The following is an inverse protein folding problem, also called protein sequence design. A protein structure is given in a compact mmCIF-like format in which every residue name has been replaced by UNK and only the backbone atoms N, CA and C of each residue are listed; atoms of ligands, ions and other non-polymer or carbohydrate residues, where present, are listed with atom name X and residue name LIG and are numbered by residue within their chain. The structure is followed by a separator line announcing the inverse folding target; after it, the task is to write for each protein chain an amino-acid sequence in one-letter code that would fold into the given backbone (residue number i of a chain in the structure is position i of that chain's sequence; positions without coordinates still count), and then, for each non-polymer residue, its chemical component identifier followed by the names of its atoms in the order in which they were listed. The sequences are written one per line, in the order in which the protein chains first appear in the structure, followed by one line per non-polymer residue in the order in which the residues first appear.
data_IF_937297380515
#
_entry.id   IF_937297380515
#
_cell.length_a   1.000
_cell.length_b   1.000
_cell.length_c   1.000
_cell.angle_alpha   90.00
_cell.angle_beta   90.00
_cell.angle_gamma   90.00
#
_symmetry.space_group_name_H-M   'P 1'
#
loop_
_entity.id
_entity.type
_entity.pdbx_description
1 polymer ?
#
# COMPACT_ATOMS: atom_id res chain seq x y z
N UNK A 1 3.29 -30.19 14.25
CA UNK A 1 3.13 -29.10 14.10
C UNK A 1 3.71 -28.25 14.14
N UNK A 2 4.37 -28.07 15.13
CA UNK A 2 5.86 -27.07 15.21
C UNK A 2 6.74 -26.52 14.21
N UNK A 3 7.45 -28.08 13.93
CA UNK A 3 8.36 -28.39 12.72
C UNK A 3 7.77 -28.02 11.39
N UNK A 4 6.48 -28.60 11.16
CA UNK A 4 5.64 -28.57 10.06
C UNK A 4 5.32 -26.79 9.65
N UNK A 5 4.67 -26.40 10.71
CA UNK A 5 4.61 -24.83 10.84
C UNK A 5 5.82 -23.85 10.22
N UNK A 6 6.78 -23.96 10.81
CA UNK A 6 7.99 -23.70 10.63
C UNK A 6 8.70 -23.53 9.09
N UNK A 7 8.09 -25.18 8.64
CA UNK A 7 8.73 -25.46 7.31
C UNK A 7 7.82 -24.67 6.38
N UNK A 8 6.36 -24.68 6.68
CA UNK A 8 5.68 -24.04 5.41
C UNK A 8 5.88 -22.67 5.70
N UNK A 9 6.28 -21.74 6.78
CA UNK A 9 6.48 -20.62 6.69
C UNK A 9 7.96 -20.10 5.94
N UNK A 10 8.72 -21.54 5.58
CA UNK A 10 9.42 -21.16 4.60
C UNK A 10 9.65 -21.47 3.28
N UNK A 11 8.21 -21.31 3.02
CA UNK A 11 7.46 -21.24 1.32
C UNK A 11 6.61 -20.60 1.34
N UNK A 12 6.02 -20.24 2.43
CA UNK A 12 4.70 -19.67 2.43
C UNK A 12 4.68 -18.71 3.37
N UNK A 13 4.69 -17.10 2.93
CA UNK A 13 4.90 -16.21 3.89
C UNK A 13 3.68 -15.50 4.40
N UNK A 14 2.59 -15.34 3.47
CA UNK A 14 1.22 -15.27 4.63
C UNK A 14 0.13 -16.67 3.97
N UNK A 15 -0.85 -15.91 4.51
CA UNK A 15 -1.92 -16.65 4.49
C UNK A 15 -2.97 -16.69 2.94
N UNK A 16 -2.56 -15.62 2.12
CA UNK A 16 -2.78 -15.20 0.66
C UNK A 16 -2.42 -16.22 0.33
N UNK A 17 -1.03 -15.45 -0.01
CA UNK A 17 -0.22 -16.94 -1.07
C UNK A 17 -0.62 -18.74 -0.03
N UNK A 18 -0.71 -18.53 0.73
CA UNK A 18 -1.54 -20.38 1.08
C UNK A 18 -2.65 -20.50 0.10
N UNK A 19 -3.52 -19.83 -0.19
CA UNK A 19 -4.65 -19.96 -0.70
C UNK A 19 -4.64 -19.91 -1.90
N UNK A 20 -3.59 -19.27 -2.41
CA UNK A 20 -3.95 -19.10 -4.48
C UNK A 20 -2.35 -19.87 -4.64
N UNK A 21 -1.37 -20.45 -3.88
CA UNK A 21 -0.66 -21.29 -3.93
C UNK A 21 -0.78 -22.67 -4.27
N UNK A 22 -1.05 -23.82 -5.28
CA UNK A 22 -0.95 -24.82 -5.67
C UNK A 22 -0.78 -25.80 -4.53
N UNK A 23 -1.30 -26.76 -4.28
CA UNK A 23 -1.45 -27.47 -3.14
C UNK A 23 -0.26 -28.73 -3.42
N UNK A 24 -0.26 -29.02 -4.96
CA UNK A 24 0.96 -29.85 -5.48
C UNK A 24 2.74 -28.95 -4.99
N UNK A 25 2.79 -27.54 -5.69
CA UNK A 25 3.76 -27.26 -5.19
C UNK A 25 4.11 -26.90 -3.87
N UNK A 26 3.31 -26.56 -3.19
CA UNK A 26 3.27 -26.90 -1.10
C UNK A 26 4.11 -27.86 -0.99
N UNK A 27 3.40 -28.97 -1.16
CA UNK A 27 3.45 -30.39 -0.68
C UNK A 27 4.75 -31.22 -1.21
N UNK A 28 5.34 -30.36 -2.85
CA UNK A 28 6.49 -30.29 -3.00
C UNK A 28 7.64 -30.36 -2.38
N UNK A 29 7.30 -28.69 -1.66
CA UNK A 29 8.69 -28.30 -0.99
C UNK A 29 8.53 -28.71 0.81
N UNK A 30 7.34 -28.96 1.08
CA UNK A 30 7.40 -29.55 2.84
C UNK A 30 7.09 -30.70 3.21
N UNK A 31 8.65 -31.26 3.02
CA UNK A 31 8.21 -32.68 3.50
C UNK A 31 7.98 -33.27 4.41
N UNK A 32 7.17 -33.86 4.58
CA UNK A 32 5.97 -34.41 5.84
C UNK A 32 5.30 -33.70 5.70
N UNK A 33 4.15 -33.02 5.17
CA UNK A 33 2.93 -31.86 5.29
C UNK A 33 2.17 -32.95 4.40
N UNK A 34 0.81 -33.83 5.01
CA UNK A 34 0.04 -34.11 4.30
C UNK A 34 -0.91 -33.81 3.69
N UNK A 35 -1.88 -34.10 2.35
CA UNK A 35 -2.65 -33.24 1.85
C UNK A 35 -3.41 -32.20 2.97
N UNK A 36 -4.18 -33.19 3.92
CA UNK A 36 -5.34 -33.49 4.64
C UNK A 36 -4.66 -32.10 6.12
N UNK A 37 -3.29 -32.30 6.35
CA UNK A 37 -3.15 -31.37 7.03
C UNK A 37 -2.93 -29.83 6.60
N UNK A 38 -2.37 -29.97 5.32
CA UNK A 38 -2.63 -28.30 4.25
C UNK A 38 -3.91 -27.82 3.87
N UNK A 39 -4.92 -28.75 4.00
CA UNK A 39 -6.07 -28.39 3.66
C UNK A 39 -6.92 -27.70 5.46
N UNK A 40 -6.39 -28.49 6.22
CA UNK A 40 -6.63 -27.79 7.41
C UNK A 40 -6.18 -26.72 7.82
N UNK A 41 -4.96 -26.25 7.57
CA UNK A 41 -4.28 -25.12 7.74
C UNK A 41 -4.87 -23.82 6.91
N UNK A 42 -5.14 -24.24 5.35
CA UNK A 42 -5.90 -23.83 4.33
C UNK A 42 -7.70 -23.15 5.26
N UNK A 43 -7.86 -24.16 5.61
CA UNK A 43 -9.49 -23.96 6.02
C UNK A 43 -9.40 -22.88 7.19
N UNK A 44 -8.68 -23.28 8.11
CA UNK A 44 -8.69 -21.88 9.23
C UNK A 44 -7.70 -20.79 8.73
N UNK A 45 -7.18 -21.15 8.50
CA UNK A 45 -6.51 -19.08 7.49
C UNK A 45 -8.07 -18.68 6.41
N UNK A 46 -8.39 -19.42 6.01
CA UNK A 46 -9.75 -19.18 5.37
C UNK A 46 -10.81 -18.36 6.74
N UNK A 47 -11.07 -19.14 8.18
CA UNK A 47 -12.05 -18.77 8.64
C UNK A 47 -11.46 -17.56 9.50
N UNK A 48 -10.04 -17.80 9.35
CA UNK A 48 -9.47 -16.07 10.61
C UNK A 48 -9.54 -14.93 9.57
N UNK A 49 -8.76 -15.14 8.13
CA UNK A 49 -8.56 -13.69 7.56
C UNK A 49 -10.26 -13.66 6.45
N UNK A 50 -10.81 -14.74 6.06
CA UNK A 50 -11.81 -14.60 5.68
C UNK A 50 -13.49 -14.93 5.95
N UNK A 51 -13.59 -14.14 7.28
CA UNK A 51 -14.30 -13.45 8.12
C UNK A 51 -15.50 -12.75 7.54
N UNK A 52 -15.71 -13.00 6.39
CA UNK A 52 -16.19 -11.77 5.36
C UNK A 52 -17.51 -11.94 6.04
N UNK A 53 -18.38 -11.20 6.77
CA UNK A 53 -19.64 -11.02 7.31
C UNK A 53 -20.73 -11.03 6.31
N UNK A 54 -21.34 -12.57 6.05
CA UNK A 54 -22.50 -12.10 4.91
C UNK A 54 -23.44 -10.92 4.93
N UNK A 55 -23.60 -9.72 4.54
CA UNK A 55 -23.97 -8.84 4.90
C UNK A 55 -24.98 -8.05 3.48
N UNK A 56 -26.32 -7.73 3.80
CA UNK A 56 -27.16 -7.45 2.75
C UNK A 56 -26.36 -6.30 1.76
N UNK A 57 -26.81 -6.35 0.42
CA UNK A 57 -26.74 -5.19 -0.41
C UNK A 57 -26.74 -3.60 0.10
N UNK A 58 -27.17 -3.45 0.86
CA UNK A 58 -27.47 -2.23 1.30
C UNK A 58 -26.41 -1.38 2.58
N UNK A 59 -26.62 -2.90 3.33
CA UNK A 59 -25.10 -2.33 4.18
C UNK A 59 -24.11 -2.81 4.19
N UNK A 60 -23.71 -3.20 2.55
CA UNK A 60 -22.76 -3.00 1.84
C UNK A 60 -22.55 -1.62 1.80
N UNK A 61 -23.03 -1.27 0.87
CA UNK A 61 -22.69 0.21 0.32
C UNK A 61 -23.08 1.43 1.12
N UNK A 62 -23.90 1.14 2.21
CA UNK A 62 -23.40 2.22 3.65
C UNK A 62 -22.25 1.90 4.47
N UNK A 63 -21.73 0.86 4.28
CA UNK A 63 -19.93 0.67 5.09
C UNK A 63 -19.25 1.11 3.97
N UNK A 64 -19.60 0.90 2.54
CA UNK A 64 -18.45 1.52 1.92
C UNK A 64 -18.76 2.97 1.79
N UNK A 65 -19.85 3.46 1.34
CA UNK A 65 -19.81 5.19 1.83
C UNK A 65 -19.16 5.69 3.06
N UNK A 66 -20.10 5.09 3.69
CA UNK A 66 -19.15 5.43 5.23
C UNK A 66 -17.27 5.69 5.17
N UNK A 67 -16.48 4.68 4.75
CA UNK A 67 -15.27 4.96 4.27
C UNK A 67 -15.01 5.82 3.12
N UNK A 68 -16.01 5.99 2.08
CA UNK A 68 -15.38 6.62 0.95
C UNK A 68 -15.01 8.21 0.98
N UNK A 69 -13.96 8.50 0.83
CA UNK A 69 -12.80 9.78 0.65
C UNK A 69 -12.32 9.97 -0.16
N UNK A 70 -11.74 11.59 -0.95
CA UNK A 70 -11.18 11.76 -1.80
C UNK A 70 -9.93 12.46 -1.23
N UNK A 71 -8.94 11.84 -1.14
CA UNK A 71 -7.94 13.07 -1.04
C UNK A 71 -7.54 13.45 -2.70
N UNK A 72 -7.28 14.62 -2.24
CA UNK A 72 -6.85 15.83 -3.76
C UNK A 72 -5.57 15.27 -3.68
N UNK A 73 -4.85 15.13 -5.13
CA UNK A 73 -3.55 15.26 -5.50
C UNK A 73 -2.37 16.49 -5.05
N UNK A 74 -3.24 17.77 -4.46
CA UNK A 74 -2.73 19.02 -4.28
C UNK A 74 -2.76 19.70 -5.87
N UNK A 75 -3.09 19.13 -6.70
CA UNK A 75 -2.94 19.90 -8.17
C UNK A 75 -4.42 20.05 -8.99
N UNK A 76 -4.82 20.59 -9.18
CA UNK A 76 -6.27 21.15 -9.41
C UNK A 76 -6.48 20.57 -10.88
N UNK A 77 -5.53 20.60 -11.82
CA UNK A 77 -5.38 19.80 -12.96
C UNK A 77 -5.57 18.55 -12.84
N UNK A 78 -4.46 17.68 -11.96
CA UNK A 78 -4.39 16.34 -12.15
C UNK A 78 -5.86 15.87 -10.96
N UNK A 79 -6.46 16.45 -10.65
CA UNK A 79 -7.70 16.25 -9.73
C UNK A 79 -8.67 16.01 -10.92
N UNK A 80 -8.36 17.14 -11.76
CA UNK A 80 -9.94 17.16 -12.92
C UNK A 80 -9.98 15.67 -14.02
N UNK A 81 -8.45 15.40 -13.70
CA UNK A 81 -8.09 14.42 -14.91
C UNK A 81 -8.55 12.73 -13.74
N UNK A 82 -8.67 12.91 -12.70
CA UNK A 82 -9.03 11.13 -11.82
C UNK A 82 -10.76 11.65 -11.81
N UNK A 83 -11.24 10.27 -12.09
CA UNK A 83 -12.86 10.55 -11.91
C UNK A 83 -13.31 10.96 -10.82
N UNK A 84 -12.31 10.76 -9.88
CA UNK A 84 -13.07 11.21 -8.41
C UNK A 84 -12.71 12.53 -8.01
N UNK A 85 -11.91 13.30 -8.90
CA UNK A 85 -11.32 14.69 -8.68
C UNK A 85 -10.39 14.56 -7.10
N UNK A 86 -9.52 13.23 -7.46
CA UNK A 86 -8.45 13.20 -6.55
C UNK A 86 -8.36 11.90 -6.44
N UNK A 87 -7.63 11.09 -5.05
CA UNK A 87 -7.58 10.12 -4.87
C UNK A 87 -8.70 9.17 -4.50
N UNK A 88 -9.46 8.48 -4.76
CA UNK A 88 -10.06 7.94 -3.86
C UNK A 88 -9.94 6.39 -2.68
N UNK A 89 -10.40 6.32 -1.62
CA UNK A 89 -10.05 5.50 -0.82
C UNK A 89 -10.90 4.33 -1.24
N UNK A 90 -9.84 2.86 -0.91
CA UNK A 90 -10.35 2.07 -1.12
C UNK A 90 -10.25 1.24 -3.28
N UNK A 91 -9.18 2.67 -3.36
CA UNK A 91 -8.46 2.23 -4.80
C UNK A 91 -6.96 2.39 -4.85
N UNK A 92 -6.50 1.86 -5.85
CA UNK A 92 -5.20 2.07 -5.71
C UNK A 92 -4.85 3.06 -7.57
N UNK A 93 -4.26 4.04 -7.41
CA UNK A 93 -3.84 4.93 -7.94
C UNK A 93 -2.51 4.41 -8.46
N UNK A 94 -2.46 4.31 -9.87
CA UNK A 94 -1.03 4.49 -11.15
C UNK A 94 -0.91 5.31 -12.23
N UNK A 95 0.84 5.88 -11.02
CA UNK A 95 1.45 7.07 -12.21
C UNK A 95 2.32 6.80 -12.95
N UNK A 96 2.31 6.18 -14.27
CA UNK A 96 3.54 5.30 -14.96
C UNK A 96 3.82 6.45 -15.96
N UNK A 97 5.20 6.67 -16.57
CA UNK A 97 6.40 7.96 -17.20
C UNK A 97 6.99 7.66 -17.11
N UNK A 98 8.12 7.83 -18.17
CA UNK A 98 9.33 8.47 -18.11
C UNK A 98 10.14 8.35 -16.81
N UNK A 99 11.07 8.42 -16.54
CA UNK A 99 12.43 9.14 -15.53
C UNK A 99 12.31 10.60 -15.30
N UNK A 100 11.95 11.53 -14.31
CA UNK A 100 12.27 12.53 -14.25
C UNK A 100 10.92 13.44 -15.07
N UNK A 101 9.97 13.06 -14.92
CA UNK A 101 8.20 13.21 -15.35
C UNK A 101 7.57 14.13 -14.36
N UNK A 102 8.10 14.18 -12.90
CA UNK A 102 7.53 14.80 -12.02
C UNK A 102 6.39 13.48 -10.91
N UNK A 103 6.48 12.54 -11.04
CA UNK A 103 6.37 11.68 -10.20
C UNK A 103 5.89 11.86 -8.65
N UNK A 104 7.54 11.88 -8.34
CA UNK A 104 7.97 12.00 -7.23
C UNK A 104 7.96 13.48 -6.11
N UNK A 105 7.32 14.34 -7.40
CA UNK A 105 6.91 15.61 -7.34
C UNK A 105 5.52 15.95 -6.57
N UNK A 106 4.78 14.92 -7.52
CA UNK A 106 3.34 14.50 -6.91
C UNK A 106 2.85 13.97 -5.45
N UNK A 107 3.24 13.52 -5.68
CA UNK A 107 3.82 12.44 -4.33
C UNK A 107 3.74 13.04 -3.15
N UNK A 108 4.73 13.92 -3.49
CA UNK A 108 5.19 15.04 -1.98
C UNK A 108 3.73 15.69 -2.05
N UNK A 109 3.39 16.72 -2.95
CA UNK A 109 2.33 17.44 -2.86
C UNK A 109 1.14 16.72 -2.89
N UNK A 110 0.65 15.42 -2.68
CA UNK A 110 -0.29 14.71 -2.36
C UNK A 110 0.09 14.62 -1.30
N UNK A 111 0.97 13.88 -0.95
CA UNK A 111 1.03 13.99 1.23
C UNK A 111 1.00 15.20 2.02
N UNK A 112 1.32 16.25 1.27
CA UNK A 112 1.44 17.22 2.48
C UNK A 112 0.27 17.76 1.79
N UNK A 113 -0.77 17.70 1.15
CA UNK A 113 -2.11 18.09 0.98
C UNK A 113 -2.84 17.23 1.95
N UNK A 114 -2.86 15.87 1.70
CA UNK A 114 -3.49 14.87 2.85
C UNK A 114 -3.06 15.36 4.26
N UNK A 115 -1.70 15.38 4.18
CA UNK A 115 -1.70 15.63 5.71
C UNK A 115 -2.28 17.45 6.30
N UNK A 116 -2.12 18.28 5.38
CA UNK A 116 -2.53 19.39 5.72
C UNK A 116 -3.94 19.52 5.77
N UNK A 117 -4.86 18.81 5.27
CA UNK A 117 -6.90 18.49 5.06
C UNK A 117 -6.97 18.07 6.48
N UNK A 118 -6.14 17.41 6.98
CA UNK A 118 -6.74 16.28 7.96
C UNK A 118 -5.48 16.29 8.77
N UNK A 119 -5.78 17.47 10.04
CA UNK A 119 -4.57 17.64 10.96
C UNK A 119 -4.15 16.64 11.90
N UNK A 120 -4.92 15.49 12.38
CA UNK A 120 -4.58 13.98 12.70
C UNK A 120 -4.10 13.11 12.17
N UNK A 121 -4.44 13.13 10.85
CA UNK A 121 -3.82 12.27 9.89
C UNK A 121 -2.49 11.71 9.83
N UNK A 122 -1.77 10.76 9.66
CA UNK A 122 -0.74 10.12 8.88
C UNK A 122 -0.31 9.85 7.44
N UNK A 123 0.57 9.49 6.96
CA UNK A 123 0.82 9.08 5.62
C UNK A 123 2.29 8.37 5.67
N UNK A 124 2.05 7.65 5.13
CA UNK A 124 3.18 6.86 4.90
C UNK A 124 3.71 6.46 3.19
N UNK A 125 4.97 6.79 3.26
CA UNK A 125 6.08 7.13 1.77
C UNK A 125 6.69 5.86 1.67
N UNK A 126 6.61 5.05 1.25
CA UNK A 126 7.35 3.81 0.75
C UNK A 126 8.58 4.28 -0.52
N UNK A 127 9.97 4.32 -0.12
CA UNK A 127 10.91 4.78 -0.47
C UNK A 127 11.94 3.52 -1.55
N UNK A 128 12.02 3.88 -2.81
CA UNK A 128 12.88 2.37 -3.62
C UNK A 128 13.85 2.92 -3.95
N UNK A 129 14.41 4.37 -4.04
CA UNK A 129 15.20 5.27 -5.32
C UNK A 129 15.50 5.87 -4.63
N UNK A 130 15.63 6.09 -2.60
CA UNK A 130 15.93 7.18 -2.04
C UNK A 130 15.71 8.07 -2.79
N UNK A 131 14.53 8.77 -3.34
CA UNK A 131 13.93 10.21 -3.66
C UNK A 131 13.29 10.62 -2.54
N UNK A 132 13.37 9.96 -1.34
CA UNK A 132 12.46 10.94 -0.63
C UNK A 132 13.55 11.98 0.09
N UNK A 133 13.41 13.16 0.15
CA UNK A 133 14.13 14.18 0.77
C UNK A 133 12.65 15.39 1.72
N UNK A 134 13.04 15.57 2.80
CA UNK A 134 12.77 16.21 3.95
C UNK A 134 13.17 17.29 3.47
N UNK A 135 14.37 18.09 2.83
CA UNK A 135 14.46 19.98 2.51
C UNK A 135 12.94 19.90 1.88
N UNK A 136 12.95 19.25 0.27
CA UNK A 136 11.92 19.14 -0.34
C UNK A 136 10.76 19.60 0.09
N UNK A 137 10.32 18.46 1.03
CA UNK A 137 8.91 18.88 1.87
C UNK A 137 8.39 19.63 2.52
N UNK A 138 9.66 20.45 3.39
CA UNK A 138 9.64 21.83 4.03
C UNK A 138 9.76 22.50 3.08
N UNK A 139 10.59 23.15 2.05
CA UNK A 139 10.68 23.80 1.10
C UNK A 139 8.92 23.91 0.05
N UNK A 140 8.66 22.96 -0.01
CA UNK A 140 7.37 22.75 -0.42
C UNK A 140 6.02 23.40 0.12
N UNK A 141 6.07 23.11 1.37
CA UNK A 141 5.27 23.12 2.57
C UNK A 141 5.12 24.58 2.89
N UNK A 142 6.43 25.19 2.85
CA UNK A 142 7.10 27.04 3.51
C UNK A 142 6.82 27.62 2.13
N UNK A 143 6.72 27.12 1.03
CA UNK A 143 6.90 28.40 -0.59
C UNK A 143 5.79 28.43 -0.64
N UNK A 144 5.59 27.43 -1.09
CA UNK A 144 4.34 26.95 -1.85
C UNK A 144 2.34 27.56 -1.52
N UNK A 145 2.26 28.71 -2.46
CA UNK A 145 1.26 29.12 -1.99
C UNK A 145 -0.36 28.28 -1.58
N UNK A 146 -0.03 27.25 -1.94
CA UNK A 146 -1.38 25.75 -2.28
C UNK A 146 -1.25 25.73 -0.48
N UNK A 147 -0.19 26.07 0.77
CA UNK A 147 -0.08 25.40 2.07
C UNK A 147 -0.27 26.72 2.87
N UNK A 148 -0.54 27.95 2.05
CA UNK A 148 -0.91 29.38 2.73
C UNK A 148 -1.97 29.72 4.31
N UNK A 149 -3.02 28.42 3.59
CA UNK A 149 -4.21 28.38 4.62
C UNK A 149 -3.58 27.72 6.26
N UNK A 150 -3.34 26.41 5.58
CA UNK A 150 -2.48 25.79 6.92
C UNK A 150 -1.34 26.26 7.59
N UNK A 151 -0.63 27.20 7.04
CA UNK A 151 0.31 27.54 7.89
C UNK A 151 -0.37 29.03 8.86
N UNK A 152 -1.57 29.79 8.17
CA UNK A 152 -1.67 30.86 8.74
C UNK A 152 -2.55 29.94 10.19
N UNK A 153 -2.99 28.75 9.67
CA UNK A 153 -4.09 27.78 11.28
C UNK A 153 -2.87 27.45 12.04
N UNK A 154 -1.78 27.75 12.01
CA UNK A 154 -0.26 27.31 13.14
C UNK A 154 0.26 26.14 12.45
N UNK A 155 -0.52 25.69 11.67
CA UNK A 155 1.06 23.84 11.13
C UNK A 155 2.18 24.71 10.65
N UNK A 156 3.06 23.75 11.31
CA UNK A 156 4.43 23.95 10.80
C UNK A 156 4.64 22.70 10.36
N UNK A 157 6.29 22.86 9.56
CA UNK A 157 6.99 21.47 8.80
C UNK A 157 6.91 20.79 9.58
N UNK A 158 7.16 21.34 10.95
CA UNK A 158 7.56 19.73 12.21
C UNK A 158 5.97 19.12 12.58
N UNK A 159 5.43 19.82 12.90
CA UNK A 159 3.74 19.37 12.69
C UNK A 159 3.79 18.17 11.62
N UNK A 160 3.94 18.29 10.57
CA UNK A 160 3.45 17.72 9.22
C UNK A 160 4.84 16.44 8.90
N UNK A 161 5.86 16.63 9.75
CA UNK A 161 6.88 15.68 9.87
C UNK A 161 6.65 14.51 10.59
N UNK A 162 6.11 14.98 11.56
CA UNK A 162 5.82 14.23 12.61
C UNK A 162 4.71 12.87 12.61
N UNK A 163 3.91 13.22 11.21
CA UNK A 163 3.13 12.27 10.93
C UNK A 163 3.01 12.11 9.45
N UNK A 164 4.20 11.93 8.64
CA UNK A 164 5.12 11.55 7.82
C UNK A 164 5.94 10.37 8.00
N UNK A 165 5.79 8.87 7.83
CA UNK A 165 6.43 8.30 8.28
C UNK A 165 7.24 7.78 6.43
N UNK A 166 8.53 7.55 6.90
CA UNK A 166 9.37 7.12 5.34
C UNK A 166 9.80 5.79 6.10
N UNK A 167 9.96 4.97 5.02
CA UNK A 167 9.82 3.32 4.65
C UNK A 167 10.83 2.81 3.75
N UNK A 168 12.29 3.04 3.77
CA UNK A 168 12.58 2.29 2.37
C UNK A 168 12.83 0.54 2.08
N UNK A 169 12.79 0.66 1.03
CA UNK A 169 12.48 -0.97 0.69
C UNK A 169 13.18 -1.12 -0.58
N UNK A 170 14.52 -1.60 -0.88
CA UNK A 170 15.36 -1.86 -2.21
C UNK A 170 14.81 -3.10 -2.22
N UNK A 171 14.21 -4.26 -2.43
CA UNK A 171 13.25 -5.37 -3.30
C UNK A 171 11.92 -5.74 -2.97
N UNK A 172 11.83 -6.44 -3.75
CA UNK A 172 10.02 -6.37 -3.75
C UNK A 172 9.52 -7.13 -2.67
N UNK A 173 10.74 -8.39 -1.98
CA UNK A 173 10.46 -8.99 -0.58
C UNK A 173 10.19 -8.14 0.39
N UNK A 174 11.16 -6.99 0.57
CA UNK A 174 10.92 -6.26 2.02
C UNK A 174 9.79 -5.47 1.41
N UNK A 175 8.90 -4.82 0.13
CA UNK A 175 8.16 -4.52 0.28
C UNK A 175 7.00 -5.36 0.61
N UNK A 176 7.02 -6.49 -0.02
CA UNK A 176 5.39 -7.41 0.42
C UNK A 176 5.52 -8.08 2.40
N UNK A 177 6.73 -7.67 2.50
CA UNK A 177 6.79 -7.74 3.95
C UNK A 177 6.47 -6.55 4.70
N UNK A 178 6.50 -5.16 4.49
CA UNK A 178 6.16 -4.40 4.95
C UNK A 178 4.85 -3.59 4.93
N UNK A 179 4.13 -4.16 3.88
CA UNK A 179 2.66 -4.49 3.52
C UNK A 179 2.40 -5.36 4.13
N UNK A 180 2.44 -6.39 4.70
CA UNK A 180 1.80 -7.65 5.13
C UNK A 180 1.94 -7.26 6.91
N UNK A 181 3.08 -6.65 7.00
CA UNK A 181 2.74 -5.83 8.36
C UNK A 181 2.17 -5.06 8.72
N UNK A 182 1.73 -4.14 7.88
CA UNK A 182 0.97 -3.03 7.91
C UNK A 182 -0.53 -2.93 7.87
N UNK A 183 -1.05 -4.24 7.10
CA UNK A 183 -2.21 -4.70 7.24
C UNK A 183 -2.45 -5.33 7.69
N UNK A 184 -1.33 -6.28 8.75
CA UNK A 184 -1.64 -7.15 9.80
C UNK A 184 -1.59 -6.08 11.13
N UNK A 185 -1.19 -4.64 11.29
CA UNK A 185 -1.31 -3.70 12.33
C UNK A 185 -2.82 -2.91 12.30
N UNK A 186 -3.40 -2.88 10.60
CA UNK A 186 -4.46 -2.11 10.36
C UNK A 186 -5.84 -2.89 11.32
N UNK A 187 -5.40 -4.59 10.89
CA UNK A 187 -6.56 -5.40 11.01
C UNK A 187 -6.64 -5.45 12.45
N UNK A 188 -5.73 -5.96 13.58
CA UNK A 188 -5.21 -5.66 14.65
C UNK A 188 -5.50 -4.20 15.67
N UNK A 189 -5.75 -2.94 14.94
CA UNK A 189 -5.52 -1.59 15.12
C UNK A 189 -4.93 -1.58 16.22
N UNK A 190 -3.44 -1.60 15.87
CA UNK A 190 -2.22 -1.91 16.42
C UNK A 190 -1.63 -0.56 15.89
N UNK A 191 -1.08 0.45 16.92
CA UNK A 191 -0.37 1.47 16.90
C UNK A 191 -1.31 2.86 16.52
N UNK A 192 -1.09 4.17 17.08
CA UNK A 192 -1.29 5.54 17.25
C UNK A 192 -1.24 5.90 15.75
N UNK A 193 -0.18 4.96 14.73
CA UNK A 193 0.26 5.80 13.41
C UNK A 193 -0.59 5.26 12.40
N UNK A 194 -1.11 3.33 12.70
CA UNK A 194 -1.82 3.21 11.75
C UNK A 194 -3.16 3.06 11.70
N UNK A 195 -3.62 3.34 13.06
CA UNK A 195 -5.12 3.74 13.48
C UNK A 195 -5.54 5.43 12.53
N UNK A 196 -4.57 6.41 12.40
CA UNK A 196 -4.75 7.65 11.46
C UNK A 196 -4.23 7.78 10.46
N UNK A 197 -3.77 6.12 9.88
CA UNK A 197 -3.05 6.46 8.19
C UNK A 197 -4.33 6.61 7.18
N UNK A 198 -3.93 7.73 7.05
CA UNK A 198 -5.30 7.84 5.49
C UNK A 198 -4.36 8.03 3.95
N UNK A 199 -3.26 7.82 4.02
CA UNK A 199 -2.46 8.04 2.85
C UNK A 199 -1.21 6.87 2.76
N UNK A 200 -1.03 6.41 1.55
CA UNK A 200 -0.13 5.82 1.71
C UNK A 200 0.44 5.87 -0.03
N UNK A 201 2.07 6.19 -0.12
CA UNK A 201 2.51 6.18 -1.44
C UNK A 201 3.63 5.63 -1.60
N UNK A 202 3.81 4.76 -2.51
CA UNK A 202 4.86 3.71 -3.38
C UNK A 202 6.10 3.97 -4.09
N UNK A 203 6.50 5.09 -4.05
CA UNK A 203 7.67 5.77 -5.02
C UNK A 203 9.04 4.69 -4.69
N UNK A 204 9.34 3.75 -5.72
CA UNK A 204 8.58 3.54 -7.02
C UNK A 204 8.41 2.17 -6.58
N UNK A 205 6.78 1.42 -7.54
CA UNK A 205 7.03 -0.14 -7.99
C UNK A 205 7.69 -0.47 -9.01
N UNK A 206 8.05 0.38 -9.98
CA UNK A 206 8.77 -0.27 -10.91
C UNK A 206 10.09 -0.47 -10.73
N UNK A 207 11.08 0.17 -9.99
CA UNK A 207 12.39 -0.47 -9.59
C UNK A 207 12.27 -2.03 -8.86
N UNK A 208 11.47 -2.33 -8.13
CA UNK A 208 10.93 -2.99 -6.96
C UNK A 208 10.72 -4.25 -7.89
N UNK A 209 10.04 -4.33 -9.01
CA UNK A 209 8.85 -5.46 -9.04
C UNK A 209 9.66 -5.55 -10.89
N UNK A 210 10.27 -4.94 -11.29
CA UNK A 210 10.75 -4.69 -12.45
C UNK A 210 11.78 -5.98 -12.98
N UNK A 211 12.37 -6.49 -11.67
CA UNK A 211 13.45 -8.03 -11.83
C UNK A 211 12.94 -9.37 -11.60
N UNK A 212 11.78 -8.74 -10.69
CA UNK A 212 10.24 -9.89 -10.70
C UNK A 212 9.67 -10.97 -12.07
N UNK A 213 9.23 -9.34 -12.60
CA UNK A 213 8.65 -9.73 -13.58
C UNK A 213 9.19 -10.35 -15.50
N UNK A 214 8.66 -11.63 -15.14
CA UNK A 214 9.17 -12.41 -16.62
C UNK A 214 9.58 -13.60 -16.02
N UNK A 215 10.20 -13.84 -14.32
CA UNK A 215 10.40 -15.25 -13.98
C UNK A 215 9.09 -16.22 -14.07
N UNK A 216 9.52 -17.54 -14.24
CA UNK A 216 8.65 -18.48 -13.91
C UNK A 216 8.25 -18.82 -12.30
N UNK A 217 7.43 -18.71 -11.92
CA UNK A 217 6.56 -18.70 -10.63
C UNK A 217 6.49 -17.87 -9.93
N UNK A 218 6.99 -16.24 -10.68
CA UNK A 218 6.61 -15.26 -9.78
C UNK A 218 5.70 -14.26 -10.00
N UNK A 219 5.01 -15.07 -10.76
CA UNK A 219 3.38 -14.50 -11.30
C UNK A 219 2.61 -14.55 -9.65
N UNK A 220 2.68 -14.96 -8.91
CA UNK A 220 2.24 -15.52 -7.98
C UNK A 220 2.59 -14.59 -6.67
N UNK A 221 3.75 -14.07 -6.64
CA UNK A 221 4.39 -13.10 -6.57
C UNK A 221 3.79 -11.80 -5.95
N UNK A 222 3.84 -11.57 -7.68
CA UNK A 222 2.90 -9.88 -8.12
C UNK A 222 1.80 -9.97 -7.29
N UNK A 223 0.99 -10.97 -7.97
CA UNK A 223 -0.42 -11.07 -7.21
C UNK A 223 -0.25 -11.20 -5.95
N UNK A 224 0.06 -11.44 -5.64
CA UNK A 224 0.47 -11.28 -3.32
C UNK A 224 0.66 -9.44 -3.04
N UNK A 225 1.73 -9.27 -3.56
CA UNK A 225 1.64 -7.74 -3.35
C UNK A 225 0.03 -6.55 -3.80
N UNK A 226 0.09 -7.64 -5.02
CA UNK A 226 -1.17 -6.51 -5.61
C UNK A 226 -2.79 -6.83 -4.57
N UNK A 227 -2.56 -8.18 -4.09
CA UNK A 227 -3.73 -8.37 -2.97
C UNK A 227 -3.62 -7.87 -1.87
N UNK A 228 -2.23 -7.58 -1.36
CA UNK A 228 -1.89 -6.95 0.06
C UNK A 228 -2.35 -5.55 0.16
N UNK A 229 -2.13 -4.74 -1.18
CA UNK A 229 -2.17 -3.44 -1.48
C UNK A 229 -3.72 -3.08 -1.15
N UNK A 230 -4.71 -3.88 -2.03
CA UNK A 230 -6.00 -3.87 -2.40
C UNK A 230 -6.22 -4.09 -1.13
N UNK A 231 -6.08 -5.13 0.03
CA UNK A 231 -6.49 -5.01 1.47
C UNK A 231 -6.35 -4.07 2.26
N UNK A 232 -4.90 -3.13 2.04
CA UNK A 232 -5.11 -1.95 2.47
C UNK A 232 -5.71 -1.17 2.21
N UNK A 233 -5.68 -0.81 1.08
CA UNK A 233 -7.04 0.11 0.21
C UNK A 233 -8.15 0.00 1.15
N UNK A 234 -8.80 -1.45 0.96
CA UNK A 234 -10.28 -1.66 2.12
C UNK A 234 -10.54 -0.89 3.69
N UNK A 235 -8.72 -0.74 4.27
CA UNK A 235 -9.20 -0.05 5.28
C UNK A 235 -9.29 1.73 4.94
N UNK A 236 -10.17 2.14 3.79
CA UNK A 236 -10.50 3.38 3.31
C UNK A 236 -8.90 4.20 3.47
N UNK A 237 -7.96 3.87 2.81
CA UNK A 237 -6.28 4.59 2.63
C UNK A 237 -6.37 4.45 1.16
N UNK A 238 -6.49 6.09 0.71
CA UNK A 238 -5.76 5.80 -1.00
C UNK A 238 -4.52 4.94 -1.21
N UNK A 239 -4.38 4.12 -2.06
CA UNK A 239 -2.63 3.93 -2.41
C UNK A 239 -2.35 4.42 -3.58
N UNK A 240 -1.35 5.07 -3.81
CA UNK A 240 -0.55 5.99 -4.89
C UNK A 240 0.61 5.09 -5.14
N UNK A 241 0.67 4.84 -6.30
CA UNK A 241 2.00 3.94 -6.99
C UNK A 241 2.49 4.83 -8.01
N UNK A 242 3.87 5.19 -7.60
CA UNK A 242 4.81 5.34 -8.62
C UNK A 242 5.28 4.16 -9.92
N UNK A 243 5.40 4.55 -10.98
CA UNK A 243 6.18 3.44 -11.93
C UNK A 243 6.92 4.48 -13.34
N UNK A 244 7.82 3.64 -13.39
CA UNK A 244 8.63 4.09 -14.48
C UNK A 244 8.54 2.98 -16.02
N UNK A 245 7.77 3.80 -16.97
CA UNK A 245 8.15 3.56 -18.10
C UNK A 245 9.63 3.43 -19.18
N UNK A 246 9.99 2.36 -19.21
CA UNK A 246 11.18 1.56 -20.26
C UNK A 246 10.63 1.88 -21.61
N UNK A 247 10.73 3.12 -21.94
CA UNK A 247 10.12 3.24 -23.61
C UNK A 247 11.23 2.06 -24.10
N UNK A 248 10.72 0.79 -24.99
CA UNK A 248 11.66 0.37 -25.82
C UNK A 248 11.47 1.11 -26.81
N UNK A 249 11.70 1.94 -27.35
CA UNK A 249 12.53 2.61 -28.65
C UNK A 249 13.05 1.69 -29.46
N UNK A 250 12.04 0.51 -29.98
CA UNK A 250 13.35 -0.38 -31.24
C UNK A 250 13.21 0.93 -32.38
#
# INVERSE_FOLDING_TARGET
MAATYSALSSVIRNDHELMVTAETYILERVPGLSEEALREIKLEAARNQLNVPMMSGLEAVESEAARWHVVSSGCPGIDQLLQYRGFATGTITEFAGMSATGKTQLAFFSILTSLCLVPQSTALFVDSNCSFSIERIKTLFEKSDRFHAAREQGMTAEHILSRLKVSHCYDAHQLLDLLTSLQWSLYNQTGEFEGQLKFLIIDSVGSLLAPVVGLPGQQAFLSSVGVVLDAISSYGIPVVVCAFEISLSC
#
